data_IF_117927163309
#
_entry.id   IF_117927163309
#
_cell.length_a   1.000
_cell.length_b   1.000
_cell.length_c   1.000
_cell.angle_alpha   90.00
_cell.angle_beta   90.00
_cell.angle_gamma   90.00
#
_symmetry.space_group_name_H-M   'P 1'
#
loop_
_entity.id
_entity.type
_entity.pdbx_description
1 polymer ?
#
# COMPACT_ATOMS: atom_id res chain seq x y z
N UNK A 1 -26.55 -4.05 -8.30
CA UNK A 1 -26.33 -2.96 -8.39
C UNK A 1 -25.58 -2.43 -7.44
N UNK A 2 -24.07 -2.50 -7.00
CA UNK A 2 -23.41 -2.52 -5.93
C UNK A 2 -21.88 -2.09 -6.31
N UNK A 3 -21.55 -1.41 -7.46
CA UNK A 3 -20.47 -1.34 -7.54
C UNK A 3 -20.01 0.21 -7.61
N UNK A 4 -21.09 1.30 -8.09
CA UNK A 4 -21.23 2.60 -7.87
C UNK A 4 -20.55 3.51 -6.79
N UNK A 5 -20.83 3.18 -5.56
CA UNK A 5 -20.65 3.94 -4.12
C UNK A 5 -19.36 3.51 -3.63
N UNK A 6 -18.10 2.77 -4.08
CA UNK A 6 -17.33 2.43 -3.40
C UNK A 6 -16.01 3.42 -4.17
N UNK A 7 -16.28 4.09 -5.42
CA UNK A 7 -15.77 4.94 -6.50
C UNK A 7 -15.98 6.11 -5.52
N UNK A 8 -16.76 6.64 -5.47
CA UNK A 8 -17.06 8.32 -4.86
C UNK A 8 -16.12 8.53 -3.89
N UNK A 9 -15.77 8.30 -2.81
CA UNK A 9 -15.14 8.63 -1.38
C UNK A 9 -13.81 8.34 -1.51
N UNK A 10 -13.20 7.80 -2.48
CA UNK A 10 -12.16 7.53 -2.81
C UNK A 10 -11.50 8.45 -3.99
N UNK A 11 -12.43 8.90 -5.13
CA UNK A 11 -12.30 9.73 -5.60
C UNK A 11 -12.23 11.29 -5.56
N UNK A 12 -13.24 11.35 -4.02
CA UNK A 12 -13.21 12.20 -3.69
C UNK A 12 -12.46 12.66 -2.48
N UNK A 13 -11.97 11.71 -1.60
CA UNK A 13 -10.55 11.89 -1.29
C UNK A 13 -9.41 12.76 -2.42
N UNK A 14 -8.93 12.36 -3.48
CA UNK A 14 -8.03 12.39 -4.45
C UNK A 14 -8.29 13.72 -4.62
N UNK A 15 -9.71 13.92 -5.34
CA UNK A 15 -9.96 15.25 -5.44
C UNK A 15 -9.64 16.40 -4.78
N UNK A 16 -10.11 16.02 -3.36
CA UNK A 16 -9.60 17.09 -2.51
C UNK A 16 -8.04 17.19 -2.10
N UNK A 17 -7.36 16.19 -2.29
CA UNK A 17 -6.23 16.43 -1.67
C UNK A 17 -5.35 17.11 -3.18
N UNK A 18 -6.01 16.90 -4.45
CA UNK A 18 -5.61 17.47 -5.59
C UNK A 18 -5.88 19.09 -5.11
N UNK A 19 -7.14 19.34 -5.30
CA UNK A 19 -7.35 20.84 -5.01
C UNK A 19 -6.79 21.81 -4.14
N UNK A 20 -6.23 20.79 -2.56
CA UNK A 20 -5.66 21.04 -1.79
C UNK A 20 -4.14 21.45 -2.15
N UNK A 21 -3.47 21.10 -3.39
CA UNK A 21 -2.48 21.81 -4.08
C UNK A 21 -1.14 20.35 -3.68
N UNK A 22 -1.84 19.37 -3.30
CA UNK A 22 -1.02 18.21 -2.65
C UNK A 22 -0.72 16.86 -3.88
N UNK A 23 0.14 17.52 -5.28
CA UNK A 23 0.72 16.86 -6.14
C UNK A 23 1.44 16.10 -5.49
N UNK A 24 2.20 16.11 -4.85
CA UNK A 24 3.57 15.08 -4.14
C UNK A 24 2.90 13.94 -3.71
N UNK A 25 1.73 14.23 -3.00
CA UNK A 25 0.71 12.86 -2.48
C UNK A 25 1.33 11.40 -3.18
N UNK A 26 1.19 11.29 -4.55
CA UNK A 26 1.47 10.38 -5.60
C UNK A 26 2.84 9.13 -5.61
N UNK A 27 4.10 10.37 -5.11
CA UNK A 27 5.42 10.10 -4.97
C UNK A 27 5.75 9.71 -3.40
N UNK A 28 4.85 10.76 -2.53
CA UNK A 28 5.05 10.28 -1.02
C UNK A 28 4.14 8.54 -0.78
N UNK A 29 3.02 8.66 -1.67
CA UNK A 29 2.71 7.69 -1.15
C UNK A 29 3.12 6.14 -1.94
N UNK A 30 3.62 6.60 -2.92
CA UNK A 30 4.50 5.53 -3.63
C UNK A 30 5.78 4.81 -2.56
N UNK A 31 6.30 6.14 -1.68
CA UNK A 31 7.47 6.15 -1.05
C UNK A 31 7.17 5.14 0.43
N UNK A 32 5.72 5.80 0.65
CA UNK A 32 5.29 4.93 2.27
C UNK A 32 4.79 3.31 1.97
N UNK A 33 4.55 3.46 0.55
CA UNK A 33 4.35 1.92 0.04
C UNK A 33 5.22 0.97 0.17
N UNK A 34 6.63 1.53 -0.41
CA UNK A 34 7.94 0.93 -0.30
C UNK A 34 8.22 0.45 0.67
N UNK A 35 8.75 1.50 1.80
CA UNK A 35 8.72 1.80 2.87
C UNK A 35 8.19 0.41 4.17
N UNK A 36 6.55 0.43 3.62
CA UNK A 36 5.93 -0.23 4.28
C UNK A 36 6.04 -2.00 3.95
N UNK A 37 6.27 -2.06 2.64
CA UNK A 37 6.45 -3.63 1.94
C UNK A 37 7.69 -3.95 2.41
N UNK A 38 8.44 -3.46 2.60
CA UNK A 38 10.19 -3.70 2.57
C UNK A 38 10.11 -4.11 4.06
N UNK A 39 9.26 -3.66 5.01
CA UNK A 39 9.35 -4.01 6.38
C UNK A 39 9.36 -5.16 6.81
N UNK A 40 10.51 -5.94 7.61
CA UNK A 40 10.83 -5.71 8.19
C UNK A 40 12.39 -5.13 8.27
N UNK A 41 12.59 -5.51 6.67
CA UNK A 41 14.14 -5.24 6.38
C UNK A 41 14.81 -4.30 6.04
N UNK A 42 13.62 -2.67 6.33
CA UNK A 42 14.25 -1.40 6.36
C UNK A 42 14.23 -0.66 7.26
N UNK A 43 15.22 0.71 7.46
CA UNK A 43 15.11 1.02 9.12
C UNK A 43 13.90 1.65 9.51
N UNK A 44 14.00 0.89 11.30
CA UNK A 44 12.53 0.97 11.72
C UNK A 44 12.08 2.99 12.00
N UNK A 45 11.08 2.67 11.50
CA UNK A 45 10.17 3.98 11.66
C UNK A 45 9.89 3.94 12.50
N UNK A 46 10.29 5.39 14.00
CA UNK A 46 10.02 5.10 15.09
C UNK A 46 8.95 6.12 15.30
N UNK A 47 8.73 5.28 16.60
CA UNK A 47 7.66 5.40 17.21
C UNK A 47 6.27 5.24 16.55
N UNK A 48 6.06 4.24 15.74
CA UNK A 48 5.03 3.32 15.80
C UNK A 48 4.89 1.80 15.97
N UNK A 49 3.97 1.57 16.80
CA UNK A 49 3.53 0.56 16.68
C UNK A 49 2.97 -0.60 15.73
N UNK A 50 2.62 -2.36 16.02
CA UNK A 50 2.22 -2.79 15.19
C UNK A 50 0.94 -2.33 14.31
N UNK A 51 0.62 -2.28 15.63
CA UNK A 51 -1.33 -1.95 15.01
C UNK A 51 -1.20 -0.45 14.21
N UNK A 52 -0.34 0.75 14.15
CA UNK A 52 -0.15 1.66 13.80
C UNK A 52 0.63 1.86 12.56
N UNK A 53 1.38 0.70 12.60
CA UNK A 53 1.98 0.34 11.30
C UNK A 53 0.98 -0.23 10.15
N UNK A 54 -0.25 -1.10 10.64
CA UNK A 54 -0.60 -1.81 9.61
C UNK A 54 -1.87 -1.00 9.76
N UNK A 55 -2.73 -0.18 10.02
CA UNK A 55 -3.29 1.16 9.67
C UNK A 55 -2.69 1.89 8.54
N UNK A 56 -1.40 2.53 8.85
CA UNK A 56 -0.71 2.66 7.73
C UNK A 56 -0.42 2.31 6.69
N UNK A 57 -0.17 1.21 6.50
CA UNK A 57 0.13 0.20 5.23
C UNK A 57 -1.66 0.18 4.56
N UNK A 58 -2.66 -0.06 5.57
CA UNK A 58 -3.73 -0.12 4.85
C UNK A 58 -4.36 0.93 4.51
N UNK A 59 -3.43 2.09 5.19
CA UNK A 59 -4.29 3.52 4.09
C UNK A 59 -3.47 3.62 3.25
N UNK A 60 -2.36 3.57 2.94
CA UNK A 60 -1.79 3.78 1.91
C UNK A 60 -2.21 2.80 0.50
N UNK A 61 -2.54 1.78 0.88
CA UNK A 61 -2.69 0.81 0.04
C UNK A 61 -4.05 1.22 -0.57
N UNK A 62 -5.12 1.65 0.26
CA UNK A 62 -6.19 2.17 -0.37
C UNK A 62 -6.30 3.20 -1.25
N UNK A 63 -4.81 4.16 -1.19
CA UNK A 63 -4.88 5.93 -1.24
C UNK A 63 -4.20 5.29 -2.97
N UNK A 64 -3.64 4.70 -2.95
CA UNK A 64 -2.88 3.89 -4.46
C UNK A 64 -3.78 3.09 -5.34
N UNK A 65 -4.63 2.68 -4.88
CA UNK A 65 -5.60 1.53 -5.52
C UNK A 65 -6.85 2.68 -5.65
N UNK A 66 -6.96 3.81 -4.89
CA UNK A 66 -8.14 4.99 -5.16
C UNK A 66 -7.49 5.95 -6.45
N UNK A 67 -6.49 5.90 -6.58
CA UNK A 67 -5.66 6.66 -7.45
C UNK A 67 -5.33 6.13 -9.15
N UNK A 68 -5.74 4.82 -9.11
CA UNK A 68 -5.40 3.98 -10.40
C UNK A 68 -3.94 3.90 -10.63
N UNK A 69 -2.85 4.15 -9.64
CA UNK A 69 -1.75 4.36 -9.82
C UNK A 69 -1.44 3.88 -10.70
N UNK A 70 -0.84 3.46 -11.55
CA UNK A 70 -0.96 2.62 -13.25
C UNK A 70 0.91 3.06 -12.93
N UNK A 71 1.37 3.73 -12.41
CA UNK A 71 3.01 3.63 -12.49
C UNK A 71 3.57 2.48 -12.13
N UNK A 72 4.57 2.17 -12.83
CA UNK A 72 5.46 0.68 -12.61
C UNK A 72 6.09 1.09 -11.51
N UNK A 73 5.78 -0.13 -10.49
CA UNK A 73 6.51 -0.50 -9.30
C UNK A 73 8.10 -1.15 -9.87
N UNK A 74 8.81 -0.61 -9.01
CA UNK A 74 10.39 -1.11 -8.83
C UNK A 74 10.17 -2.62 -8.49
N UNK A 75 10.94 -3.57 -9.14
CA UNK A 75 11.40 -4.84 -9.76
C UNK A 75 10.94 -5.30 -8.00
N UNK A 76 12.26 -4.79 -7.47
CA UNK A 76 12.39 -5.21 -5.90
C UNK A 76 11.14 -5.19 -5.36
N UNK A 77 10.24 -4.43 -5.03
CA UNK A 77 8.88 -4.57 -4.21
C UNK A 77 8.03 -4.89 -4.79
N UNK A 78 8.37 -5.05 -6.46
CA UNK A 78 7.41 -6.11 -6.74
C UNK A 78 7.53 -7.79 -6.47
N UNK A 79 8.74 -8.36 -5.99
CA UNK A 79 9.22 -9.23 -6.15
C UNK A 79 9.28 -9.75 -4.59
N UNK A 80 9.85 -8.54 -3.61
CA UNK A 80 8.71 -9.10 -2.42
C UNK A 80 7.43 -9.21 -1.91
N UNK A 81 6.48 -8.66 -2.55
CA UNK A 81 4.75 -8.93 -2.50
C UNK A 81 4.78 -9.82 -3.42
N UNK A 82 4.97 -10.63 -4.29
CA UNK A 82 5.07 -11.65 -4.59
C UNK A 82 5.59 -12.64 -3.74
N UNK A 83 6.59 -13.16 -3.22
CA UNK A 83 7.11 -13.61 -2.22
C UNK A 83 6.34 -13.93 -1.33
N UNK A 84 5.78 -12.72 -0.31
CA UNK A 84 5.07 -12.39 0.83
C UNK A 84 3.20 -13.46 0.42
N UNK A 85 2.95 -12.46 -0.62
CA UNK A 85 1.21 -12.65 -0.94
C UNK A 85 1.25 -14.23 -1.41
N UNK A 86 2.26 -15.19 -2.10
CA UNK A 86 2.56 -16.15 -2.18
C UNK A 86 1.49 -16.77 -3.44
N UNK A 87 1.31 -15.59 -4.28
CA UNK A 87 0.91 -15.78 -5.58
C UNK A 87 1.33 -15.88 -6.54
N UNK A 88 1.47 -16.29 -7.79
CA UNK A 88 2.01 -16.79 -8.74
C UNK A 88 1.95 -15.58 -9.84
N UNK A 89 0.38 -14.76 -9.42
CA UNK A 89 0.02 -13.84 -10.45
C UNK A 89 -0.39 -12.50 -9.34
N UNK A 90 0.38 -11.52 -9.40
CA UNK A 90 0.17 -10.22 -9.34
C UNK A 90 -0.40 -9.70 -10.98
N UNK A 91 -2.15 -9.24 -10.86
CA UNK A 91 -2.46 -8.57 -12.06
C UNK A 91 -1.79 -7.53 -13.05
N UNK A 92 -0.45 -7.46 -12.61
CA UNK A 92 0.34 -6.65 -13.14
C UNK A 92 1.74 -5.77 -12.16
N UNK A 93 2.44 -5.16 -12.71
CA UNK A 93 3.59 -4.37 -12.06
C UNK A 93 3.21 -2.52 -11.87
N UNK A 94 2.17 -2.36 -11.25
CA UNK A 94 1.89 -1.52 -10.79
C UNK A 94 1.47 -1.05 -9.28
N UNK A 95 1.73 0.15 -9.08
CA UNK A 95 1.80 0.57 -7.13
C UNK A 95 -0.19 0.04 -7.11
N UNK A 96 -0.91 0.26 -7.99
CA UNK A 96 -2.36 -0.06 -7.73
C UNK A 96 -2.46 -1.38 -7.69
N UNK A 97 -1.51 -2.18 -8.29
CA UNK A 97 -1.95 -3.41 -8.49
C UNK A 97 -1.22 -4.73 -7.40
N UNK A 98 0.16 -3.71 -6.87
CA UNK A 98 0.86 -4.62 -5.71
C UNK A 98 0.02 -3.76 -4.39
N UNK A 99 -0.78 -2.80 -4.52
CA UNK A 99 -1.73 -2.46 -3.27
C UNK A 99 -2.63 -3.12 -3.14
N UNK A 100 -3.60 -3.68 -4.10
CA UNK A 100 -4.49 -4.79 -4.08
C UNK A 100 -3.89 -6.25 -3.48
N UNK A 101 -2.76 -6.55 -3.85
CA UNK A 101 -2.35 -7.56 -3.62
C UNK A 101 -1.69 -7.73 -1.76
N UNK A 102 -1.06 -6.50 -1.50
CA UNK A 102 -0.91 -6.55 0.05
C UNK A 102 -2.26 -6.53 0.66
N UNK A 103 -3.17 -5.97 0.42
CA UNK A 103 -4.40 -5.46 0.89
C UNK A 103 -5.66 -7.00 1.00
N UNK A 104 -5.10 -7.63 -0.11
CA UNK A 104 -6.04 -9.80 -0.07
C UNK A 104 -4.55 -10.32 0.80
N UNK A 105 -3.58 -9.83 0.48
CA UNK A 105 -2.10 -11.35 1.69
C UNK A 105 -1.99 -11.10 2.96
N UNK A 106 -2.84 -11.76 3.63
CA UNK A 106 -3.16 -11.97 5.32
C UNK A 106 -1.63 -11.96 5.72
N UNK A 107 -0.75 -12.40 5.41
CA UNK A 107 0.73 -13.10 5.80
C UNK A 107 1.47 -11.52 5.75
N UNK A 108 1.42 -10.40 5.19
CA UNK A 108 1.88 -9.29 5.34
C UNK A 108 1.58 -8.47 6.86
N UNK A 109 -0.03 -8.90 7.00
CA UNK A 109 -0.26 -8.17 8.50
C UNK A 109 0.22 -8.93 9.86
N UNK A 110 0.33 -10.58 9.11
CA UNK A 110 0.78 -11.44 10.38
C UNK A 110 2.15 -10.99 11.07
N UNK A 111 2.92 -10.77 9.41
CA UNK A 111 4.27 -10.32 9.98
C UNK A 111 4.74 -9.16 10.21
N UNK A 112 4.08 -8.03 10.06
CA UNK A 112 3.86 -7.07 10.76
C UNK A 112 3.83 -7.05 12.20
N UNK A 113 3.02 -8.44 12.69
CA UNK A 113 2.86 -8.23 14.11
C UNK A 113 3.56 -9.34 14.90
N UNK A 114 4.61 -10.15 13.94
CA UNK A 114 5.36 -10.99 15.11
C UNK A 114 6.32 -10.29 15.57
N UNK A 115 6.60 -8.75 14.74
CA UNK A 115 8.18 -8.06 15.14
C UNK A 115 7.65 -7.27 16.74
N UNK A 116 6.93 -7.32 17.22
CA UNK A 116 6.34 -7.37 18.73
C UNK A 116 7.00 -8.41 19.78
N UNK A 117 7.08 -9.70 19.09
CA UNK A 117 8.24 -10.35 20.22
C UNK A 117 9.54 -10.82 20.08
N UNK A 118 10.14 -9.68 19.53
CA UNK A 118 11.92 -9.85 19.46
C UNK A 118 11.86 -8.74 20.14
#
# INVERSE_FOLDING_TARGET
MSAVRRSSAAADLIANLHRAGFSSCRTDLEDAFRALVGWPDEACVPNLNSHQRQGLLVGVCRGLVAMENDRAMPSGTFSLILDEAGAERLDGGTYAHGARAVLRAQRFFDNLTREQLR
#
